data_IF_158539793787
#
_entry.id   IF_158539793787
#
_cell.length_a   1.000
_cell.length_b   1.000
_cell.length_c   1.000
_cell.angle_alpha   90.00
_cell.angle_beta   90.00
_cell.angle_gamma   90.00
#
_symmetry.space_group_name_H-M   'P 1'
#
loop_
_entity.id
_entity.type
_entity.pdbx_description
1 polymer ?
#
# COMPACT_ATOMS: atom_id res chain seq x y z
N UNK A 1 12.04 16.01 3.18
CA UNK A 1 12.81 15.07 4.06
C UNK A 1 11.89 13.55 3.81
N UNK A 2 12.02 12.91 2.78
CA UNK A 2 11.56 11.58 2.82
C UNK A 2 11.69 10.39 2.02
N UNK A 3 13.00 10.91 1.37
CA UNK A 3 13.71 10.10 0.30
C UNK A 3 14.49 9.22 0.50
N UNK A 4 14.82 9.11 1.94
CA UNK A 4 16.16 8.01 2.70
C UNK A 4 15.58 7.31 3.55
N UNK A 5 13.77 6.70 3.57
CA UNK A 5 13.38 5.72 4.14
C UNK A 5 12.87 4.52 3.68
N UNK A 6 12.97 4.98 2.20
CA UNK A 6 12.56 3.58 1.10
C UNK A 6 13.92 2.98 0.53
N UNK A 7 14.84 3.58 1.09
CA UNK A 7 16.32 2.81 0.69
C UNK A 7 16.22 1.53 1.99
N UNK A 8 16.16 1.49 3.26
CA UNK A 8 16.59 1.21 4.46
C UNK A 8 16.01 -0.19 4.20
N UNK A 9 14.56 -0.70 3.35
CA UNK A 9 13.69 -2.04 2.50
C UNK A 9 14.51 -3.16 2.19
N UNK A 10 15.05 -2.01 0.57
CA UNK A 10 15.62 -3.40 -0.16
C UNK A 10 17.56 -3.64 0.64
N UNK A 11 18.30 -3.29 1.24
CA UNK A 11 19.14 -4.03 1.95
C UNK A 11 19.14 -4.48 2.78
N UNK A 12 18.05 -5.91 3.32
CA UNK A 12 17.84 -6.84 4.31
C UNK A 12 17.69 -8.11 3.00
N UNK A 13 17.42 -7.89 2.20
CA UNK A 13 17.77 -8.99 1.27
C UNK A 13 18.59 -9.40 0.51
N UNK A 14 19.71 -8.59 0.55
CA UNK A 14 21.07 -8.58 -0.12
C UNK A 14 22.03 -9.24 0.71
N UNK A 15 21.57 -9.33 2.70
CA UNK A 15 22.30 -9.49 3.52
C UNK A 15 22.48 -10.83 4.06
N UNK A 16 21.93 -11.96 3.52
CA UNK A 16 21.98 -13.36 4.04
C UNK A 16 22.81 -14.32 3.63
N UNK A 17 23.34 -13.61 2.13
CA UNK A 17 24.05 -14.44 1.38
C UNK A 17 25.32 -14.39 1.30
N UNK A 18 26.32 -13.47 2.06
CA UNK A 18 27.96 -13.17 2.31
C UNK A 18 27.87 -12.83 4.07
N UNK A 19 27.98 -13.67 4.58
CA UNK A 19 29.38 -13.79 5.18
C UNK A 19 29.38 -14.04 6.69
N UNK A 20 30.24 -15.12 6.58
CA UNK A 20 30.98 -15.57 7.23
C UNK A 20 31.96 -14.96 8.47
N UNK A 21 31.92 -14.86 9.45
CA UNK A 21 33.09 -14.73 10.48
C UNK A 21 34.54 -14.01 10.03
N UNK A 22 35.58 -13.91 11.15
CA UNK A 22 35.46 -12.42 12.30
C UNK A 22 36.30 -11.39 11.72
N UNK A 23 36.02 -10.54 13.35
CA UNK A 23 37.10 -9.92 13.77
C UNK A 23 38.72 -9.64 13.93
N UNK A 24 39.32 -8.59 14.35
CA UNK A 24 39.00 -8.14 15.43
C UNK A 24 39.40 -6.47 15.50
N UNK A 25 39.45 -5.81 16.30
CA UNK A 25 40.23 -4.12 17.48
C UNK A 25 40.66 -3.21 16.70
N UNK A 26 40.43 -1.93 16.95
CA UNK A 26 40.84 -0.99 18.30
C UNK A 26 40.17 -0.02 18.47
N UNK A 27 39.72 0.22 19.46
CA UNK A 27 40.13 1.36 20.65
C UNK A 27 39.54 3.11 20.21
N UNK A 28 38.98 3.34 21.23
CA UNK A 28 39.48 4.93 21.78
C UNK A 28 38.59 6.35 21.91
N UNK A 29 37.43 6.16 22.37
CA UNK A 29 37.21 7.21 23.62
C UNK A 29 37.58 9.01 22.87
N UNK A 30 36.55 9.61 23.73
CA UNK A 30 35.70 10.81 23.06
C UNK A 30 36.69 12.12 23.61
N UNK A 31 35.79 13.32 23.48
CA UNK A 31 35.89 14.71 23.63
C UNK A 31 34.83 15.27 22.99
N UNK A 32 34.18 15.92 23.86
CA UNK A 32 33.19 17.47 23.78
C UNK A 32 34.41 18.26 24.19
N UNK A 33 34.27 19.46 24.09
CA UNK A 33 33.56 20.71 24.84
C UNK A 33 32.68 22.00 24.83
N UNK A 34 31.95 22.03 25.38
CA UNK A 34 31.47 23.49 26.19
C UNK A 34 30.75 24.12 24.85
N UNK A 35 29.21 24.79 25.53
CA UNK A 35 28.62 26.11 25.43
C UNK A 35 29.40 27.05 25.41
N UNK A 36 28.70 28.19 24.00
CA UNK A 36 28.48 29.42 24.31
C UNK A 36 27.56 30.16 24.08
N UNK A 37 26.51 30.77 25.04
CA UNK A 37 25.34 31.21 25.15
C UNK A 37 25.16 32.42 24.49
N UNK A 38 25.48 32.99 23.09
CA UNK A 38 25.44 34.49 22.79
C UNK A 38 24.00 34.50 22.83
N UNK A 39 23.34 35.49 23.74
CA UNK A 39 22.60 36.43 23.98
C UNK A 39 22.32 36.64 22.66
N UNK A 40 21.53 37.00 21.62
CA UNK A 40 21.26 37.35 20.50
C UNK A 40 19.45 38.12 20.68
N UNK A 41 19.26 39.24 20.77
CA UNK A 41 17.85 40.19 20.75
C UNK A 41 17.50 39.26 19.61
N UNK A 42 16.79 38.22 19.48
CA UNK A 42 16.09 37.17 18.33
C UNK A 42 14.59 37.80 18.14
N UNK A 43 14.57 38.25 16.71
CA UNK A 43 13.42 38.47 16.29
C UNK A 43 12.14 37.70 16.31
N UNK A 44 11.68 39.03 16.39
CA UNK A 44 10.11 37.91 17.20
C UNK A 44 9.81 36.46 16.07
N UNK A 45 10.28 36.65 14.49
CA UNK A 45 10.25 35.50 13.92
C UNK A 45 10.89 34.25 13.91
N UNK A 46 12.41 34.45 14.67
CA UNK A 46 13.20 33.52 15.33
C UNK A 46 12.78 33.06 16.39
N UNK A 47 12.01 33.72 17.31
CA UNK A 47 10.83 33.20 18.48
C UNK A 47 10.07 31.72 17.98
N UNK A 48 9.63 32.54 17.59
CA UNK A 48 8.00 31.57 16.88
C UNK A 48 8.87 30.24 16.21
N UNK A 49 9.70 30.14 15.63
CA UNK A 49 10.31 28.96 15.07
C UNK A 49 10.80 28.30 15.86
N UNK A 50 11.64 28.48 16.75
CA UNK A 50 12.26 28.06 17.75
C UNK A 50 11.14 27.38 18.78
N UNK A 51 10.29 28.18 18.99
CA UNK A 51 8.61 27.78 20.35
C UNK A 51 8.51 26.47 19.71
N UNK A 52 7.93 26.56 17.90
CA UNK A 52 7.65 25.12 17.46
C UNK A 52 8.47 24.70 17.44
N UNK A 53 9.80 23.99 17.59
CA UNK A 53 11.04 23.27 17.36
C UNK A 53 10.93 22.07 18.52
N UNK A 54 10.75 23.47 19.68
CA UNK A 54 11.44 22.98 21.23
C UNK A 54 10.45 22.86 22.65
N UNK A 55 9.42 21.48 22.64
CA UNK A 55 8.75 21.90 23.69
C UNK A 55 9.18 22.25 24.77
N UNK A 56 10.17 22.28 25.42
CA UNK A 56 10.76 23.33 26.18
C UNK A 56 10.60 24.87 26.67
N UNK A 57 11.19 25.35 25.45
CA UNK A 57 10.94 26.84 24.99
C UNK A 57 9.49 26.82 25.08
N UNK A 58 8.56 26.24 24.69
CA UNK A 58 6.82 26.52 24.61
C UNK A 58 6.75 26.81 26.41
N UNK A 59 7.48 25.56 26.94
CA UNK A 59 6.78 26.07 28.67
C UNK A 59 7.94 27.17 29.18
N UNK A 60 8.79 27.49 28.97
CA UNK A 60 9.42 28.98 29.27
C UNK A 60 8.24 30.07 28.41
N UNK A 61 8.66 30.07 27.58
CA UNK A 61 7.62 31.28 27.05
C UNK A 61 6.30 31.42 27.38
N UNK A 62 5.48 30.27 28.09
CA UNK A 62 3.82 30.56 28.82
C UNK A 62 3.69 30.61 30.10
N UNK A 63 5.53 30.61 30.59
CA UNK A 63 5.41 30.80 32.27
C UNK A 63 5.82 32.16 32.59
N UNK A 64 5.89 33.14 31.94
CA UNK A 64 6.23 34.55 31.89
C UNK A 64 4.80 34.82 31.52
N UNK A 65 3.88 36.12 31.96
CA UNK A 65 2.33 36.84 31.37
C UNK A 65 2.81 37.17 30.04
N UNK A 66 4.25 38.05 30.09
CA UNK A 66 4.39 39.11 29.21
C UNK A 66 5.30 38.31 27.94
N UNK A 67 5.50 37.68 28.27
CA UNK A 67 6.55 36.36 27.29
C UNK A 67 5.32 35.72 26.53
N UNK A 68 4.07 35.26 27.27
CA UNK A 68 3.15 34.62 26.51
C UNK A 68 2.29 35.42 26.11
N UNK A 69 2.20 36.79 26.07
CA UNK A 69 1.20 37.95 25.27
C UNK A 69 1.84 38.24 23.83
N UNK A 70 2.79 38.61 23.69
CA UNK A 70 4.25 38.99 22.95
C UNK A 70 4.07 37.60 21.79
N UNK A 71 3.91 36.17 22.48
CA UNK A 71 4.12 35.24 21.81
C UNK A 71 2.40 35.00 20.88
N UNK A 72 1.35 35.18 21.49
CA UNK A 72 0.02 34.94 21.03
C UNK A 72 0.11 35.93 20.13
N UNK A 73 0.36 37.61 20.55
CA UNK A 73 0.35 38.31 19.55
C UNK A 73 1.24 38.58 18.10
N UNK A 74 1.87 37.75 18.33
CA UNK A 74 3.47 37.16 17.12
C UNK A 74 2.22 36.00 16.25
N UNK A 75 1.83 35.15 17.44
CA UNK A 75 1.21 34.16 16.00
C UNK A 75 -0.31 35.04 15.79
N UNK A 76 -0.72 35.32 16.18
CA UNK A 76 -2.28 36.09 15.75
C UNK A 76 -1.99 37.11 14.61
N UNK A 77 -0.70 37.53 14.31
CA UNK A 77 0.02 38.70 12.86
C UNK A 77 0.37 37.67 11.91
N UNK A 78 0.81 36.83 12.38
CA UNK A 78 1.04 35.63 11.59
C UNK A 78 -0.05 34.79 11.08
N UNK A 79 -1.10 34.63 11.44
CA UNK A 79 -2.66 33.91 11.06
C UNK A 79 -3.25 34.93 10.79
N UNK A 80 -3.43 36.06 10.51
CA UNK A 80 -3.51 37.20 9.77
C UNK A 80 -2.73 37.48 8.70
N UNK A 81 -1.69 37.44 8.57
CA UNK A 81 -0.27 37.60 7.45
C UNK A 81 -0.67 36.55 6.74
N UNK A 82 -1.30 35.63 7.17
CA UNK A 82 -1.60 33.97 6.15
C UNK A 82 -3.10 34.38 5.16
N UNK A 83 -3.95 35.22 5.86
CA UNK A 83 -5.52 34.66 6.12
C UNK A 83 -5.35 36.06 4.77
N UNK A 84 -4.41 37.22 5.04
CA UNK A 84 -4.43 37.99 3.52
C UNK A 84 -3.84 37.73 3.00
N UNK A 85 -2.64 37.04 2.75
CA UNK A 85 -1.66 36.35 1.32
C UNK A 85 -2.81 34.96 1.17
N UNK A 86 -3.89 34.88 1.86
CA UNK A 86 -4.77 33.52 0.43
C UNK A 86 -5.68 34.19 -0.11
N UNK A 87 -6.48 34.95 0.44
CA UNK A 87 -7.55 35.79 0.50
C UNK A 87 -6.97 36.77 -0.86
N UNK A 88 -5.76 37.36 -0.72
CA UNK A 88 -5.33 38.19 -2.10
C UNK A 88 -4.74 37.27 -3.31
N UNK A 89 -4.66 35.99 -3.16
CA UNK A 89 -4.44 34.50 -4.16
C UNK A 89 -5.96 34.02 -5.00
N UNK A 90 -6.53 34.92 -4.59
CA UNK A 90 -7.69 33.90 -5.90
C UNK A 90 -8.38 32.69 -5.61
N UNK A 91 -7.04 31.56 -4.65
CA UNK A 91 -7.88 30.65 -4.45
C UNK A 91 -8.50 29.98 -3.60
N UNK A 92 -9.54 30.69 -3.23
CA UNK A 92 -10.29 30.54 -2.24
C UNK A 92 -11.43 30.16 -2.77
N UNK A 93 -11.53 30.90 -4.11
CA UNK A 93 -12.85 30.12 -5.01
C UNK A 93 -12.57 29.20 -5.46
N UNK A 94 -11.55 28.77 -6.26
CA UNK A 94 -11.57 27.77 -6.51
C UNK A 94 -11.56 26.50 -6.25
N UNK A 95 -10.85 26.28 -4.88
CA UNK A 95 -11.21 25.70 -3.36
C UNK A 95 -12.41 25.23 -3.35
N UNK A 96 -13.15 26.07 -3.04
CA UNK A 96 -14.90 25.97 -3.03
C UNK A 96 -15.58 25.76 -3.81
N UNK A 97 -15.04 25.65 -5.01
CA UNK A 97 -16.19 25.39 -6.70
C UNK A 97 -15.27 23.87 -6.67
N UNK A 98 -14.42 23.24 -6.45
CA UNK A 98 -13.78 22.05 -6.31
C UNK A 98 -14.73 20.88 -5.45
N UNK A 99 -14.30 21.48 -4.01
CA UNK A 99 -15.31 21.05 -2.47
C UNK A 99 -17.34 20.84 -3.38
N UNK A 100 -17.66 21.62 -3.78
CA UNK A 100 -18.86 21.49 -4.44
C UNK A 100 -19.17 20.41 -5.45
N UNK A 101 -17.93 21.00 -6.43
CA UNK A 101 -18.03 19.31 -7.47
C UNK A 101 -17.77 18.07 -7.07
N UNK A 102 -16.73 17.66 -5.53
CA UNK A 102 -16.23 16.93 -4.96
C UNK A 102 -17.87 16.40 -4.00
N UNK A 103 -18.97 17.28 -3.81
CA UNK A 103 -20.25 16.67 -2.67
C UNK A 103 -21.30 16.43 -3.74
N UNK A 104 -21.31 17.37 -5.05
CA UNK A 104 -22.60 16.98 -6.12
C UNK A 104 -21.93 15.41 -7.01
N UNK A 105 -20.45 15.00 -6.97
CA UNK A 105 -20.35 13.60 -7.41
C UNK A 105 -20.04 12.32 -6.50
N UNK A 106 -20.43 12.92 -5.11
CA UNK A 106 -20.57 12.18 -4.32
C UNK A 106 -22.09 12.06 -4.27
N UNK A 107 -23.23 12.94 -4.13
CA UNK A 107 -24.10 12.67 -4.71
C UNK A 107 -25.11 12.00 -5.66
N UNK A 108 -24.38 12.31 -6.59
CA UNK A 108 -24.63 11.36 -7.91
C UNK A 108 -24.39 10.14 -7.55
N UNK A 109 -22.92 9.31 -7.41
CA UNK A 109 -22.75 8.53 -7.07
C UNK A 109 -23.68 7.30 -6.15
N UNK A 110 -23.94 7.79 -4.88
CA UNK A 110 -24.85 7.35 -3.84
C UNK A 110 -26.45 7.27 -4.56
N UNK A 111 -26.77 8.00 -5.44
CA UNK A 111 -28.07 8.06 -5.86
C UNK A 111 -28.34 7.25 -7.16
N UNK A 112 -27.10 6.42 -8.01
CA UNK A 112 -26.82 5.83 -8.60
C UNK A 112 -26.76 4.75 -8.04
N UNK A 113 -26.23 4.50 -6.94
CA UNK A 113 -26.08 3.52 -5.99
C UNK A 113 -27.06 2.61 -5.48
N UNK A 114 -28.21 3.77 -5.05
CA UNK A 114 -29.61 3.81 -4.67
C UNK A 114 -30.85 3.47 -5.87
N UNK A 115 -30.10 3.71 -7.52
CA UNK A 115 -31.46 3.55 -8.21
C UNK A 115 -30.53 2.21 -8.92
N UNK A 116 -29.85 1.32 -8.55
CA UNK A 116 -29.29 0.07 -9.09
C UNK A 116 -28.47 0.14 -10.23
N UNK A 117 -28.47 1.03 -10.93
CA UNK A 117 -28.17 1.43 -12.31
C UNK A 117 -26.34 1.46 -12.97
N UNK A 118 -25.59 1.67 -11.88
CA UNK A 118 -24.13 0.99 -11.74
C UNK A 118 -23.86 -0.04 -11.38
N UNK A 119 -23.44 -1.02 -12.03
CA UNK A 119 -23.03 -2.11 -11.91
C UNK A 119 -21.20 -1.75 -11.32
N UNK A 120 -21.56 -2.15 -9.85
CA UNK A 120 -20.10 -1.73 -8.71
C UNK A 120 -19.00 -1.76 -9.43
N UNK A 121 -17.98 -0.76 -9.60
CA UNK A 121 -16.87 -0.22 -10.22
C UNK A 121 -15.74 -1.59 -9.95
N UNK A 122 -16.29 -2.09 -8.51
CA UNK A 122 -15.38 -3.09 -8.10
C UNK A 122 -15.99 -4.36 -8.81
N UNK A 123 -17.16 -4.66 -9.22
CA UNK A 123 -17.57 -5.35 -10.03
C UNK A 123 -16.90 -6.10 -11.16
N UNK A 124 -17.30 -4.62 -12.25
CA UNK A 124 -16.62 -4.42 -13.38
C UNK A 124 -15.05 -4.20 -13.61
N UNK A 125 -14.10 -4.14 -12.05
CA UNK A 125 -12.91 -4.56 -12.15
C UNK A 125 -12.67 -6.14 -11.71
N UNK A 126 -14.03 -6.95 -11.01
CA UNK A 126 -13.46 -8.30 -10.82
C UNK A 126 -14.00 -9.23 -12.48
N UNK A 127 -14.52 -8.30 -13.08
CA UNK A 127 -15.28 -9.06 -14.25
C UNK A 127 -13.84 -9.37 -15.02
N UNK A 128 -13.05 -7.69 -15.40
CA UNK A 128 -12.35 -7.68 -16.23
C UNK A 128 -10.84 -8.49 -15.85
N UNK A 129 -10.76 -8.69 -14.58
CA UNK A 129 -9.61 -9.58 -13.89
C UNK A 129 -9.86 -10.92 -14.30
N UNK A 130 -11.16 -11.33 -14.53
CA UNK A 130 -11.46 -12.80 -14.55
C UNK A 130 -11.44 -13.20 -15.90
N UNK A 131 -11.77 -12.01 -16.92
CA UNK A 131 -11.89 -12.48 -18.04
C UNK A 131 -10.28 -12.68 -18.71
N UNK A 132 -9.39 -11.45 -17.96
CA UNK A 132 -8.31 -11.89 -18.01
C UNK A 132 -7.03 -12.79 -17.88
N UNK A 133 -8.01 -13.44 -16.83
CA UNK A 133 -7.48 -14.59 -16.26
C UNK A 133 -7.94 -15.97 -16.97
N UNK A 134 -8.79 -15.84 -17.54
CA UNK A 134 -9.69 -16.79 -18.47
C UNK A 134 -9.17 -16.51 -19.93
N UNK A 135 -7.90 -17.12 -20.24
CA UNK A 135 -7.05 -17.17 -20.91
C UNK A 135 -7.60 -18.47 -22.11
N UNK A 136 -7.98 -19.26 -21.29
CA UNK A 136 -8.29 -20.74 -21.87
C UNK A 136 -10.02 -20.33 -22.53
N UNK A 137 -10.63 -19.09 -22.20
CA UNK A 137 -12.22 -18.83 -22.64
C UNK A 137 -11.83 -18.38 -23.41
N UNK A 138 -10.85 -18.19 -24.43
CA UNK A 138 -10.85 -17.59 -25.85
C UNK A 138 -11.16 -18.63 -27.08
N UNK A 139 -12.64 -18.00 -27.75
CA UNK A 139 -12.94 -19.16 -28.39
C UNK A 139 -11.95 -19.51 -29.66
N UNK A 140 -11.11 -18.90 -30.03
CA UNK A 140 -9.89 -19.16 -31.00
C UNK A 140 -9.31 -21.08 -30.50
N UNK A 141 -9.03 -20.20 -29.20
CA UNK A 141 -8.32 -21.84 -28.44
C UNK A 141 -8.87 -23.00 -28.08
N UNK A 142 -10.40 -22.40 -27.94
CA UNK A 142 -11.42 -23.59 -27.42
C UNK A 142 -11.55 -24.57 -28.62
N UNK A 143 -11.70 -24.32 -30.11
CA UNK A 143 -11.80 -24.60 -31.34
C UNK A 143 -10.50 -25.07 -31.51
N UNK A 144 -9.65 -24.36 -31.34
CA UNK A 144 -8.26 -25.31 -31.79
C UNK A 144 -7.82 -27.04 -30.95
N UNK A 145 -8.08 -26.48 -29.76
CA UNK A 145 -8.08 -27.59 -28.55
C UNK A 145 -9.10 -28.12 -28.76
N UNK A 146 -10.14 -28.16 -29.64
CA UNK A 146 -11.29 -29.05 -29.68
C UNK A 146 -11.97 -29.30 -28.53
N UNK A 147 -11.80 -28.49 -27.64
CA UNK A 147 -12.76 -28.38 -26.30
C UNK A 147 -13.94 -29.10 -26.70
N UNK A 148 -15.07 -29.88 -25.57
CA UNK A 148 -16.42 -30.35 -25.51
C UNK A 148 -16.94 -29.25 -24.57
N UNK A 149 -18.11 -28.36 -25.18
CA UNK A 149 -19.04 -27.79 -24.32
C UNK A 149 -18.70 -28.24 -22.61
N UNK A 150 -18.87 -29.64 -22.29
CA UNK A 150 -19.02 -30.28 -21.08
C UNK A 150 -17.50 -30.10 -20.52
N UNK A 151 -16.89 -29.88 -21.45
CA UNK A 151 -14.99 -29.73 -20.42
C UNK A 151 -15.25 -27.93 -20.27
N UNK A 152 -15.63 -27.31 -21.20
CA UNK A 152 -15.52 -25.81 -20.89
C UNK A 152 -16.42 -25.72 -20.03
N UNK A 153 -17.52 -26.26 -19.50
CA UNK A 153 -18.29 -26.02 -18.74
C UNK A 153 -17.75 -26.19 -17.40
N UNK A 154 -16.71 -27.20 -17.28
CA UNK A 154 -16.28 -27.79 -16.11
C UNK A 154 -15.24 -27.04 -15.90
N UNK A 155 -14.07 -26.71 -16.82
CA UNK A 155 -12.88 -25.14 -16.77
C UNK A 155 -13.31 -24.30 -16.06
N UNK A 156 -14.75 -23.82 -16.39
CA UNK A 156 -15.40 -22.48 -16.11
C UNK A 156 -15.81 -22.62 -14.21
N UNK A 157 -16.09 -23.56 -14.55
CA UNK A 157 -17.02 -24.00 -12.36
C UNK A 157 -15.55 -24.38 -11.61
N UNK A 158 -14.21 -25.11 -12.39
CA UNK A 158 -13.60 -25.27 -11.33
C UNK A 158 -12.47 -23.84 -11.06
N UNK A 159 -12.51 -22.87 -12.22
CA UNK A 159 -11.93 -21.53 -12.16
C UNK A 159 -12.81 -20.84 -11.07
N UNK A 160 -14.05 -20.63 -11.56
CA UNK A 160 -14.99 -19.73 -10.41
C UNK A 160 -14.73 -20.27 -8.95
N UNK A 161 -14.21 -21.45 -8.65
CA UNK A 161 -13.98 -22.09 -7.46
C UNK A 161 -12.46 -21.53 -6.78
N UNK A 162 -11.66 -21.91 -7.99
CA UNK A 162 -10.00 -21.30 -7.33
C UNK A 162 -10.02 -19.87 -7.30
N UNK A 163 -11.35 -18.98 -8.17
CA UNK A 163 -11.41 -17.56 -7.51
C UNK A 163 -11.39 -17.17 -6.56
N UNK A 164 -12.89 -18.03 -5.98
CA UNK A 164 -13.32 -17.90 -4.54
C UNK A 164 -12.18 -18.35 -3.69
N UNK A 165 -11.29 -18.93 -3.63
CA UNK A 165 -10.72 -19.45 -3.07
C UNK A 165 -9.33 -18.49 -2.90
N UNK A 166 -8.86 -18.21 -3.59
CA UNK A 166 -7.66 -16.68 -4.14
C UNK A 166 -8.47 -15.60 -3.21
N UNK A 167 -9.84 -15.39 -3.29
CA UNK A 167 -10.11 -14.23 -2.65
C UNK A 167 -10.20 -13.97 -1.18
N UNK A 168 -11.04 -15.58 -0.93
CA UNK A 168 -10.62 -15.58 0.15
C UNK A 168 -9.33 -15.67 1.11
N UNK A 169 -8.48 -15.72 0.40
CA UNK A 169 -6.80 -15.80 1.25
C UNK A 169 -6.41 -14.85 1.28
N UNK A 170 -6.65 -13.91 -0.05
CA UNK A 170 -6.38 -12.14 0.00
C UNK A 170 -7.20 -11.50 1.14
N UNK A 171 -8.24 -11.70 1.74
CA UNK A 171 -8.77 -11.16 1.98
C UNK A 171 -8.17 -11.56 3.80
N UNK A 172 -7.61 -12.75 3.43
CA UNK A 172 -7.15 -12.70 5.17
C UNK A 172 -5.47 -12.28 5.01
N UNK A 173 -4.92 -12.48 4.04
CA UNK A 173 -3.40 -11.31 4.13
C UNK A 173 -4.18 -9.58 3.89
N UNK A 174 -5.48 -9.40 3.90
CA UNK A 174 -5.36 -7.94 4.07
C UNK A 174 -5.62 -7.61 5.48
N UNK A 175 -6.19 -8.86 6.12
CA UNK A 175 -6.43 -9.01 7.67
C UNK A 175 -5.79 -8.90 8.71
N UNK A 176 -4.24 -10.10 8.21
CA UNK A 176 -3.57 -9.70 8.58
C UNK A 176 -2.17 -8.68 8.98
N UNK A 177 -2.46 -8.30 7.50
CA UNK A 177 -2.15 -7.27 7.65
C UNK A 177 -2.23 -6.03 8.37
N UNK A 178 -3.59 -5.52 8.32
CA UNK A 178 -4.00 -4.30 9.31
C UNK A 178 -3.67 -5.19 10.69
N UNK A 179 -3.57 -6.19 11.27
CA UNK A 179 -3.22 -6.92 12.76
C UNK A 179 -1.72 -6.90 12.71
N UNK A 180 -0.98 -6.64 11.63
CA UNK A 180 0.42 -6.49 11.74
C UNK A 180 0.86 -5.09 12.00
N UNK A 181 0.05 -4.11 10.97
CA UNK A 181 0.04 -2.36 11.52
C UNK A 181 -0.04 -2.35 12.83
N UNK A 182 -1.24 -2.38 13.89
CA UNK A 182 -1.88 -2.66 15.32
C UNK A 182 -0.23 -3.38 16.11
N UNK A 183 -0.23 -4.35 15.98
CA UNK A 183 1.01 -5.38 16.71
C UNK A 183 2.42 -4.21 16.55
N UNK A 184 2.36 -3.78 15.20
CA UNK A 184 3.84 -2.73 15.10
C UNK A 184 3.39 -1.57 15.96
N UNK A 185 2.62 -0.71 15.72
CA UNK A 185 1.87 0.35 16.98
C UNK A 185 2.27 0.28 18.35
N UNK A 186 1.69 -0.90 18.82
CA UNK A 186 1.73 -1.20 20.31
C UNK A 186 3.22 -1.59 20.83
N UNK A 187 4.08 -2.28 19.73
CA UNK A 187 5.53 -3.11 20.06
C UNK A 187 5.52 -4.19 20.56
N UNK A 188 4.11 -5.36 20.14
CA UNK A 188 4.19 -6.28 20.30
C UNK A 188 4.97 -7.50 19.61
N UNK A 189 6.29 -7.73 19.68
CA UNK A 189 7.23 -8.74 18.84
C UNK A 189 7.00 -10.19 18.89
N UNK A 190 5.97 -10.24 19.55
CA UNK A 190 5.86 -11.82 19.61
C UNK A 190 4.19 -11.96 18.94
N UNK A 191 3.40 -10.84 18.61
CA UNK A 191 2.63 -11.18 17.84
C UNK A 191 3.19 -10.39 16.19
N UNK A 192 4.12 -9.86 16.37
CA UNK A 192 4.51 -9.14 14.83
C UNK A 192 5.03 -10.62 14.15
N UNK A 193 5.68 -11.25 14.94
CA UNK A 193 6.70 -12.79 14.53
C UNK A 193 5.07 -13.42 13.80
N UNK A 194 4.32 -13.90 15.27
CA UNK A 194 3.15 -14.88 14.33
C UNK A 194 2.21 -14.79 12.88
N UNK A 195 2.32 -13.01 13.18
CA UNK A 195 1.77 -12.43 11.98
C UNK A 195 2.75 -12.73 10.91
N UNK A 196 4.06 -12.61 11.03
CA UNK A 196 4.96 -12.36 9.37
C UNK A 196 4.89 -14.16 8.98
N UNK A 197 4.77 -14.78 10.03
CA UNK A 197 4.58 -16.40 9.66
C UNK A 197 3.35 -16.61 9.31
N UNK A 198 2.09 -16.53 9.88
CA UNK A 198 0.73 -16.29 9.23
C UNK A 198 0.70 -16.03 7.48
N UNK A 199 1.11 -14.68 7.63
CA UNK A 199 1.30 -14.33 6.31
C UNK A 199 2.21 -15.15 5.33
N UNK A 200 3.38 -15.48 5.54
CA UNK A 200 4.09 -16.62 4.78
C UNK A 200 3.04 -17.95 4.76
N UNK A 201 2.75 -18.28 5.66
CA UNK A 201 1.43 -19.42 5.56
C UNK A 201 0.29 -19.03 4.27
N UNK A 202 0.11 -17.89 4.71
CA UNK A 202 -0.99 -17.48 3.46
C UNK A 202 -0.15 -17.25 2.10
N UNK A 203 0.90 -16.89 1.90
CA UNK A 203 1.32 -16.92 0.69
C UNK A 203 1.31 -17.83 0.23
N UNK A 204 1.86 -19.38 0.75
CA UNK A 204 2.36 -20.68 0.87
C UNK A 204 0.82 -20.91 0.00
N UNK A 205 -0.60 -20.86 0.89
CA UNK A 205 -1.62 -21.42 0.18
C UNK A 205 -2.52 -20.76 -0.76
N UNK A 206 -1.69 -19.34 -1.11
CA UNK A 206 -1.86 -18.95 -2.55
C UNK A 206 -1.25 -19.78 -4.05
N UNK A 207 -0.27 -19.68 -3.47
CA UNK A 207 0.82 -20.86 -4.38
C UNK A 207 -0.17 -22.11 -4.64
N UNK A 208 -0.43 -22.89 -3.63
CA UNK A 208 -0.83 -24.68 -3.28
C UNK A 208 -2.03 -24.08 -3.63
N UNK A 209 -3.10 -23.29 -4.11
CA UNK A 209 -4.34 -23.11 -4.49
C UNK A 209 -4.45 -23.14 -6.35
N UNK A 210 -2.69 -22.09 -7.32
CA UNK A 210 -2.73 -22.01 -8.17
C UNK A 210 -2.13 -23.43 -8.60
N UNK A 211 -1.08 -24.40 -8.02
CA UNK A 211 -0.85 -25.25 -8.43
C UNK A 211 -2.08 -26.39 -8.37
N UNK A 212 -2.94 -26.55 -7.62
CA UNK A 212 -4.33 -27.46 -7.37
C UNK A 212 -4.90 -27.38 -8.37
N UNK A 213 -5.29 -25.55 -9.57
CA UNK A 213 -5.94 -25.72 -10.24
C UNK A 213 -5.15 -25.89 -11.88
N UNK A 214 -3.54 -25.93 -11.70
CA UNK A 214 -2.98 -26.65 -12.69
C UNK A 214 -3.24 -28.11 -12.82
N UNK A 215 -3.19 -28.94 -11.36
CA UNK A 215 -3.39 -29.93 -11.76
C UNK A 215 -4.77 -30.71 -12.42
N UNK A 216 -6.12 -29.40 -11.89
CA UNK A 216 -7.05 -29.91 -11.77
C UNK A 216 -7.15 -29.78 -13.63
N UNK A 217 -6.69 -28.58 -14.28
CA UNK A 217 -6.93 -28.52 -15.68
C UNK A 217 -5.74 -29.72 -16.65
N UNK A 218 -5.04 -30.21 -15.98
CA UNK A 218 -4.24 -30.72 -16.70
C UNK A 218 -4.83 -32.42 -16.85
N UNK A 219 -5.49 -32.98 -15.29
CA UNK A 219 -6.24 -33.63 -15.48
C UNK A 219 -7.91 -33.82 -16.42
N UNK A 220 -8.18 -32.69 -17.17
CA UNK A 220 -9.81 -32.65 -17.45
C UNK A 220 -9.54 -32.63 -19.20
N UNK A 221 -7.62 -32.50 -19.39
CA UNK A 221 -7.40 -32.12 -20.85
C UNK A 221 -6.70 -33.23 -21.10
N UNK A 222 -6.85 -33.84 -22.69
CA UNK A 222 -6.58 -34.94 -23.16
C UNK A 222 -4.70 -34.93 -23.18
N UNK A 223 -4.44 -35.69 -23.54
CA UNK A 223 -2.58 -35.58 -24.00
C UNK A 223 -2.80 -35.03 -25.44
N UNK A 224 -3.16 -35.14 -26.13
CA UNK A 224 -3.78 -34.17 -27.69
C UNK A 224 -3.95 -33.05 -27.29
N UNK A 225 -4.71 -32.59 -26.70
CA UNK A 225 -5.18 -31.46 -26.44
C UNK A 225 -3.90 -30.43 -25.19
N UNK A 226 -3.08 -31.34 -24.48
CA UNK A 226 -1.75 -30.64 -23.77
C UNK A 226 -0.96 -30.31 -25.02
N UNK A 227 -0.61 -31.69 -25.85
CA UNK A 227 0.29 -31.45 -26.89
C UNK A 227 -0.15 -29.92 -27.70
N UNK A 228 -1.68 -29.91 -28.24
CA UNK A 228 -1.65 -28.86 -28.79
C UNK A 228 -1.70 -27.26 -27.48
N UNK A 229 -1.65 -27.47 -27.09
CA UNK A 229 -1.98 -26.29 -25.98
C UNK A 229 -0.37 -26.20 -25.66
N UNK A 230 0.61 -26.82 -25.47
CA UNK A 230 1.70 -26.74 -25.27
C UNK A 230 3.00 -26.08 -26.94
N UNK A 231 1.55 -26.37 -27.99
CA UNK A 231 2.51 -25.81 -29.04
C UNK A 231 1.86 -24.06 -29.62
N UNK A 232 0.81 -24.33 -28.86
CA UNK A 232 -0.03 -22.88 -28.86
C UNK A 232 0.31 -21.69 -27.94
N UNK A 233 0.45 -22.19 -26.76
CA UNK A 233 0.90 -21.65 -25.88
C UNK A 233 1.98 -22.25 -24.84
N UNK A 234 3.05 -21.97 -24.82
CA UNK A 234 4.15 -22.77 -24.72
C UNK A 234 4.24 -21.76 -23.09
N UNK A 235 4.24 -20.58 -22.92
CA UNK A 235 4.09 -19.67 -22.04
C UNK A 235 3.25 -20.38 -20.57
N UNK A 236 1.88 -21.03 -21.23
CA UNK A 236 1.27 -21.42 -19.71
C UNK A 236 1.93 -22.55 -19.54
N UNK A 237 2.21 -23.49 -20.08
CA UNK A 237 2.78 -24.98 -19.47
C UNK A 237 4.66 -24.58 -19.00
N UNK A 238 5.13 -23.58 -19.24
CA UNK A 238 6.12 -23.02 -18.33
C UNK A 238 6.05 -21.92 -17.17
N UNK A 239 4.81 -22.09 -16.75
CA UNK A 239 4.31 -21.44 -15.19
C UNK A 239 5.13 -19.75 -15.28
N UNK A 240 5.59 -19.51 -16.38
CA UNK A 240 5.95 -18.02 -15.90
C UNK A 240 4.70 -17.10 -16.29
N UNK A 241 4.28 -16.44 -15.05
CA UNK A 241 3.45 -15.37 -14.41
C UNK A 241 3.32 -14.44 -15.68
N UNK A 242 3.22 -13.75 -16.90
CA UNK A 242 3.54 -13.12 -17.48
C UNK A 242 2.38 -13.58 -19.08
N UNK A 243 0.89 -13.90 -18.96
CA UNK A 243 0.35 -13.05 -20.26
C UNK A 243 0.22 -11.79 -20.28
N UNK A 244 0.44 -11.20 -21.45
CA UNK A 244 0.72 -9.86 -21.77
C UNK A 244 -0.84 -8.88 -20.55
#
# INVERSE_FOLDING_TARGET
MFKNSMACLIAVSCLIACQSEPEPETTTEPNEPTEQIEVTEASPQDTIERVASDPQALREAMRDPEQREALIEAMRERREARRQATAEAGEDADRLAMREQMRERRQAMMAEREAGQSEDPRERMRERMLERARWWGREDLQESLGLSEAQIERLDSMQAQVEDQRQAVRQQMMESQRALMTALQNADRGQILSLIEQRNQEQLALQAVEMDWWRSMLDELSDEQLATLAREQPQVMLGRRGLP
#
